data_IF_855293291152
#
_entry.id   IF_855293291152
#
_cell.length_a   1.000
_cell.length_b   1.000
_cell.length_c   1.000
_cell.angle_alpha   90.00
_cell.angle_beta   90.00
_cell.angle_gamma   90.00
#
_symmetry.space_group_name_H-M   'P 1'
#
loop_
_entity.id
_entity.type
_entity.pdbx_description
1 polymer ?
#
# COMPACT_ATOMS: atom_id res chain seq x y z
N UNK A 1 3.86 -32.12 -18.13
CA UNK A 1 2.39 -31.56 -17.43
C UNK A 1 3.15 -31.68 -16.14
N UNK A 2 1.66 -30.77 -15.32
CA UNK A 2 2.53 -30.95 -13.93
C UNK A 2 1.22 -31.61 -13.44
N UNK A 3 1.10 -32.43 -12.93
CA UNK A 3 -0.61 -33.73 -12.29
C UNK A 3 -0.95 -32.90 -10.89
N UNK A 4 -1.78 -32.10 -10.59
CA UNK A 4 -2.47 -32.19 -9.66
C UNK A 4 -3.05 -32.97 -9.05
N UNK A 5 -2.39 -34.22 -8.56
CA UNK A 5 -2.51 -35.53 -8.36
C UNK A 5 -4.21 -36.01 -7.61
N UNK A 6 -4.72 -35.05 -6.99
CA UNK A 6 -6.10 -35.10 -6.23
C UNK A 6 -7.19 -35.01 -6.99
N UNK A 7 -7.02 -34.88 -8.25
CA UNK A 7 -8.11 -34.33 -9.34
C UNK A 7 -8.22 -35.14 -10.23
N UNK A 8 -7.33 -35.55 -10.71
CA UNK A 8 -7.14 -36.10 -12.57
C UNK A 8 -6.92 -35.03 -13.29
N UNK A 9 -6.09 -33.84 -12.98
CA UNK A 9 -6.05 -32.56 -13.89
C UNK A 9 -4.60 -32.57 -14.28
N UNK A 10 -4.96 -32.58 -15.89
CA UNK A 10 -3.86 -31.96 -16.48
C UNK A 10 -3.51 -30.72 -16.90
N UNK A 11 -2.30 -30.01 -16.68
CA UNK A 11 -1.86 -28.58 -17.11
C UNK A 11 -1.40 -28.61 -18.11
N UNK A 12 -2.41 -27.98 -19.52
CA UNK A 12 -2.03 -27.46 -20.66
C UNK A 12 -1.70 -26.03 -20.30
N UNK A 13 -0.23 -25.75 -20.51
CA UNK A 13 0.13 -24.70 -21.02
C UNK A 13 -0.39 -23.89 -22.30
N UNK A 14 -1.39 -22.76 -21.82
CA UNK A 14 -1.40 -22.20 -23.15
C UNK A 14 -0.40 -21.90 -23.35
N UNK A 15 0.27 -21.12 -24.68
CA UNK A 15 1.53 -20.29 -25.27
C UNK A 15 1.29 -18.63 -24.52
N UNK A 16 2.59 -18.47 -23.92
CA UNK A 16 2.81 -17.39 -23.65
C UNK A 16 1.72 -15.98 -24.16
N UNK A 17 0.45 -15.41 -23.05
CA UNK A 17 -0.19 -14.09 -23.29
C UNK A 17 0.22 -13.45 -23.18
N UNK A 18 -0.01 -12.77 -24.27
CA UNK A 18 0.78 -11.16 -24.76
C UNK A 18 1.77 -10.61 -23.89
N UNK A 19 2.71 -10.79 -22.85
CA UNK A 19 3.40 -9.96 -21.80
C UNK A 19 3.18 -8.62 -21.87
N UNK A 20 3.19 -7.77 -23.23
CA UNK A 20 2.67 -6.67 -23.26
C UNK A 20 1.50 -6.19 -23.19
N UNK A 21 0.14 -7.21 -23.25
CA UNK A 21 -1.06 -6.16 -22.35
C UNK A 21 -1.18 -6.59 -20.82
N UNK A 22 -0.31 -7.24 -20.19
CA UNK A 22 -0.25 -7.12 -18.81
C UNK A 22 0.72 -6.20 -18.16
N UNK A 23 1.46 -5.82 -19.53
CA UNK A 23 2.37 -5.10 -19.31
C UNK A 23 1.71 -3.08 -19.45
N UNK A 24 1.05 -3.69 -20.15
CA UNK A 24 0.20 -1.97 -20.73
C UNK A 24 -0.68 -2.10 -19.29
N UNK A 25 -1.55 -2.90 -19.16
CA UNK A 25 -2.79 -2.80 -18.06
C UNK A 25 -2.23 -2.74 -16.73
N UNK A 26 -0.52 -2.80 -15.83
CA UNK A 26 -0.48 -2.37 -15.02
C UNK A 26 0.10 -1.06 -15.27
N UNK A 27 1.11 -0.90 -16.35
CA UNK A 27 0.92 0.60 -16.74
C UNK A 27 -0.57 1.43 -16.41
N UNK A 28 -1.42 1.04 -16.52
CA UNK A 28 -2.55 2.11 -17.26
C UNK A 28 -3.08 1.90 -15.79
N UNK A 29 -3.52 0.92 -14.81
CA UNK A 29 -3.47 0.97 -13.79
C UNK A 29 -2.72 1.82 -12.56
N UNK A 30 -1.40 1.83 -12.62
CA UNK A 30 -0.48 2.43 -11.95
C UNK A 30 -0.79 4.03 -12.37
N UNK A 31 -1.12 4.99 -11.61
CA UNK A 31 -1.42 6.32 -11.42
C UNK A 31 0.81 5.94 -11.54
N UNK A 32 0.87 7.01 -12.85
CA UNK A 32 2.75 7.67 -12.63
C UNK A 32 2.61 8.04 -11.64
N UNK A 33 3.79 8.43 -10.73
CA UNK A 33 5.11 8.99 -10.10
C UNK A 33 4.43 10.02 -10.50
N UNK A 34 3.23 10.52 -10.63
CA UNK A 34 3.05 12.09 -9.99
C UNK A 34 4.21 12.23 -8.45
N UNK A 35 5.06 13.45 -8.98
CA UNK A 35 5.48 13.98 -7.79
C UNK A 35 4.36 14.33 -6.97
N UNK A 36 4.35 13.23 -5.88
CA UNK A 36 3.54 13.27 -4.31
C UNK A 36 4.67 14.21 -4.10
N UNK A 37 5.03 15.32 -4.38
CA UNK A 37 4.77 16.22 -3.45
C UNK A 37 4.30 15.86 -2.24
N UNK A 38 3.45 15.05 -1.91
CA UNK A 38 2.38 14.95 -0.40
C UNK A 38 4.30 15.71 0.84
N UNK A 39 4.05 16.56 0.71
CA UNK A 39 4.31 17.55 1.60
C UNK A 39 4.12 16.73 2.82
N UNK A 40 5.49 15.99 3.53
CA UNK A 40 5.33 14.85 5.08
C UNK A 40 4.75 15.49 5.89
N UNK A 41 4.12 15.25 6.64
CA UNK A 41 3.19 14.85 7.85
C UNK A 41 4.15 13.96 9.13
N UNK A 42 4.40 14.72 9.78
CA UNK A 42 4.77 14.73 11.29
C UNK A 42 3.64 14.55 11.92
N UNK A 43 3.64 12.81 12.86
CA UNK A 43 2.61 12.80 14.03
C UNK A 43 3.68 12.15 14.94
N UNK A 44 3.47 13.21 16.04
CA UNK A 44 3.91 13.00 17.34
C UNK A 44 2.91 12.54 18.60
N UNK A 45 3.02 11.57 19.69
CA UNK A 45 2.34 11.10 20.62
C UNK A 45 3.25 11.20 21.53
N UNK A 46 2.95 11.85 22.82
CA UNK A 46 2.95 11.79 23.88
C UNK A 46 2.59 10.61 24.90
N UNK A 47 3.35 9.56 25.10
CA UNK A 47 3.58 8.27 25.31
C UNK A 47 3.14 8.36 27.03
N UNK A 48 2.21 8.68 27.45
CA UNK A 48 2.04 7.85 28.97
C UNK A 48 0.67 8.34 29.10
N UNK A 49 -0.08 6.69 29.19
CA UNK A 49 -1.30 6.86 30.08
C UNK A 49 -1.19 6.57 30.96
N UNK A 50 -1.86 6.67 32.21
CA UNK A 50 -1.93 6.57 33.95
C UNK A 50 -3.19 5.77 34.00
N UNK A 51 -2.74 4.67 35.00
CA UNK A 51 -4.12 4.35 35.17
C UNK A 51 -5.36 4.79 35.93
N UNK A 52 -5.52 6.35 35.82
CA UNK A 52 -6.75 7.39 36.06
C UNK A 52 -7.13 7.33 35.16
N UNK A 53 -6.69 7.45 33.63
CA UNK A 53 -7.05 7.51 32.00
C UNK A 53 -6.69 8.65 32.07
N UNK A 54 -5.88 9.35 31.36
CA UNK A 54 -5.20 10.26 30.93
C UNK A 54 -4.68 9.83 29.36
N UNK A 55 -5.38 10.18 28.63
CA UNK A 55 -5.35 9.98 26.87
C UNK A 55 -3.53 10.41 26.46
N UNK A 56 -3.28 9.67 25.95
CA UNK A 56 -1.97 10.11 25.05
C UNK A 56 -2.29 12.05 24.16
N UNK A 57 -1.68 12.96 24.50
CA UNK A 57 -1.51 13.69 23.54
C UNK A 57 -1.37 13.29 21.97
N UNK A 58 -1.54 13.87 21.05
CA UNK A 58 -1.52 13.59 19.52
C UNK A 58 -1.11 14.93 19.04
N UNK A 59 0.05 15.34 18.28
CA UNK A 59 -0.16 16.57 17.43
C UNK A 59 0.51 15.75 16.12
N UNK A 60 -0.06 16.65 15.13
CA UNK A 60 0.31 16.36 14.05
C UNK A 60 0.82 17.81 13.28
N UNK A 61 1.79 17.57 12.45
CA UNK A 61 2.57 18.72 11.76
C UNK A 61 2.74 18.41 10.23
N UNK A 62 2.00 19.48 9.37
CA UNK A 62 1.69 19.20 8.25
C UNK A 62 2.84 20.36 7.18
N UNK A 63 2.41 20.25 6.23
CA UNK A 63 2.99 21.06 5.51
C UNK A 63 2.70 22.66 5.67
N UNK A 64 3.71 23.74 5.60
CA UNK A 64 3.22 24.64 5.33
C UNK A 64 3.49 25.46 6.68
N UNK A 65 4.06 24.16 7.90
CA UNK A 65 3.71 24.82 9.74
C UNK A 65 2.04 24.70 10.04
N UNK A 66 1.35 24.22 9.39
CA UNK A 66 0.06 23.54 9.74
C UNK A 66 0.32 22.64 11.23
N UNK A 67 -0.48 23.00 12.36
CA UNK A 67 -0.41 22.10 13.63
C UNK A 67 -2.12 21.96 13.91
N UNK A 68 -2.14 20.49 14.26
CA UNK A 68 -3.21 19.95 15.02
C UNK A 68 -3.21 19.23 16.20
N UNK A 69 -3.67 19.25 17.11
CA UNK A 69 -3.77 18.88 18.50
C UNK A 69 -5.10 18.07 18.68
#
# INVERSE_FOLDING_TARGET
SVELSEFDLDFSPRGAIKSQMLADFVLEMSTPPEENAASPWTLSVDGASNIRGSGPGVVLEGPDGVLIE
#
